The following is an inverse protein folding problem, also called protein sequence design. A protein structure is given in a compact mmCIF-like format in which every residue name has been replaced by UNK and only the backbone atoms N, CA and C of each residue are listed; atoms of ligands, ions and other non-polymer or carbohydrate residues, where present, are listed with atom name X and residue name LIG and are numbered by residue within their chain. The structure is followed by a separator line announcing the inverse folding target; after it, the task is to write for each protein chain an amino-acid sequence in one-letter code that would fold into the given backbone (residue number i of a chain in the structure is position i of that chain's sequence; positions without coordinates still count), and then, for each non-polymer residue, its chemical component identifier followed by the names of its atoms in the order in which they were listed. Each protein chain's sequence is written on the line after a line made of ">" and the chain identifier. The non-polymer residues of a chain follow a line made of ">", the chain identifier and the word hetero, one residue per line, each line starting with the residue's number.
data_IF_856286627765
#
_entry.id   IF_856286627765
#
_cell.length_a   1.000
_cell.length_b   1.000
_cell.length_c   1.000
_cell.angle_alpha   90.00
_cell.angle_beta   90.00
_cell.angle_gamma   90.00
#
_symmetry.space_group_name_H-M   'P 1'
#
loop_
_entity.id
_entity.type
_entity.pdbx_description
1 polymer ?
#
# COMPACT_ATOMS: atom_id res chain seq x y z
N UNK A 1 -16.10 -13.64 0.52
CA UNK A 1 -15.86 -12.02 -0.15
C UNK A 1 -16.58 -11.08 -0.25
N UNK A 2 -15.87 -10.12 0.95
CA UNK A 2 -17.05 -8.94 1.30
C UNK A 2 -17.28 -8.11 -0.23
N UNK A 3 -18.06 -7.54 -0.88
CA UNK A 3 -18.40 -6.85 -2.28
C UNK A 3 -17.88 -5.55 -2.08
N UNK A 4 -16.57 -5.23 -1.70
CA UNK A 4 -15.48 -4.06 -1.37
C UNK A 4 -15.87 -3.19 -2.91
N UNK A 5 -16.05 -1.83 -2.95
CA UNK A 5 -15.94 -1.27 -4.37
C UNK A 5 -14.69 -0.58 -4.68
N UNK A 6 -14.22 -0.37 -5.83
CA UNK A 6 -13.26 -0.04 -5.86
C UNK A 6 -13.45 1.44 -6.83
N UNK A 7 -12.34 1.97 -6.29
CA UNK A 7 -12.39 3.56 -7.47
C UNK A 7 -10.97 3.42 -8.17
N UNK A 8 -11.95 3.93 -9.48
CA UNK A 8 -10.92 4.81 -10.41
C UNK A 8 -10.18 6.11 -10.13
N UNK A 9 -8.76 5.77 -10.57
CA UNK A 9 -8.60 7.43 -10.53
C UNK A 9 -8.91 9.09 -10.71
N UNK A 10 -10.23 8.39 -11.67
CA UNK A 10 -11.01 9.54 -12.09
C UNK A 10 -12.45 10.34 -11.21
N UNK A 11 -12.31 9.24 -10.19
CA UNK A 11 -13.40 9.36 -8.94
C UNK A 11 -12.83 10.03 -8.03
N UNK A 12 -11.42 9.93 -7.92
CA UNK A 12 -11.03 10.58 -6.11
C UNK A 12 -10.66 12.34 -7.10
N UNK A 13 -10.99 12.88 -5.92
CA UNK A 13 -10.99 14.42 -6.05
C UNK A 13 -9.64 14.92 -5.13
N UNK A 14 -9.13 14.15 -4.38
CA UNK A 14 -7.72 14.36 -3.72
C UNK A 14 -6.51 14.30 -4.84
N UNK A 15 -6.01 14.92 -4.99
CA UNK A 15 -4.87 15.04 -6.20
C UNK A 15 -3.64 13.91 -5.89
N UNK A 16 -3.61 13.87 -4.61
CA UNK A 16 -2.51 13.33 -3.78
C UNK A 16 -2.47 11.54 -4.02
N UNK A 17 -3.76 11.46 -3.35
CA UNK A 17 -4.35 10.19 -3.49
C UNK A 17 -4.75 9.52 -5.05
N UNK A 18 -5.02 10.29 -5.66
CA UNK A 18 -5.25 10.22 -7.05
C UNK A 18 -3.97 9.85 -7.70
N UNK A 19 -2.81 10.84 -7.52
CA UNK A 19 -1.45 10.38 -8.16
C UNK A 19 -0.76 8.80 -7.47
N UNK A 20 -1.20 8.67 -6.17
CA UNK A 20 -0.79 7.56 -5.44
C UNK A 20 -1.41 5.82 -6.00
N UNK A 21 -2.75 5.93 -6.60
CA UNK A 21 -3.30 5.27 -7.28
C UNK A 21 -3.05 5.03 -8.40
N UNK A 22 -2.60 5.72 -9.62
CA UNK A 22 -2.26 6.03 -10.37
C UNK A 22 -0.64 5.34 -10.75
N UNK A 23 0.55 5.50 -9.99
CA UNK A 23 1.42 5.22 -9.55
C UNK A 23 1.69 3.91 -9.11
N UNK A 24 0.52 3.13 -8.67
CA UNK A 24 0.37 1.86 -8.05
C UNK A 24 -0.43 1.18 -9.40
N UNK A 25 -1.03 1.71 -10.15
CA UNK A 25 -1.75 0.92 -11.41
C UNK A 25 -0.34 0.63 -12.21
N UNK A 26 0.23 1.41 -12.59
CA UNK A 26 1.71 1.79 -13.27
C UNK A 26 2.55 1.06 -13.05
N UNK A 27 3.14 0.60 -11.43
CA UNK A 27 3.77 -0.21 -10.94
C UNK A 27 3.52 -1.43 -10.49
N UNK A 28 2.30 -1.76 -10.82
CA UNK A 28 1.40 -3.12 -10.07
C UNK A 28 1.54 -3.42 -8.86
N UNK A 29 2.80 -2.10 -8.02
CA UNK A 29 2.92 -2.15 -6.34
C UNK A 29 2.61 -0.76 -5.69
N UNK A 30 2.45 -0.34 -4.79
CA UNK A 30 1.43 -1.55 -3.67
C UNK A 30 0.12 -1.94 -4.99
N UNK A 31 -0.32 -2.99 -4.68
CA UNK A 31 -1.19 -3.72 -5.26
C UNK A 31 -2.84 -2.96 -5.10
N UNK A 32 -2.44 -2.76 -6.81
CA UNK A 32 -3.92 -1.77 -7.67
C UNK A 32 -4.91 -1.77 -6.98
N UNK A 33 -5.54 -2.92 -6.87
CA UNK A 33 -6.75 -3.22 -6.02
C UNK A 33 -7.07 -2.82 -4.64
N UNK A 34 -5.73 -3.21 -4.08
CA UNK A 34 -5.62 -2.59 -2.37
C UNK A 34 -5.67 -0.80 -2.49
N UNK A 35 -4.88 -0.38 -3.11
CA UNK A 35 -4.85 0.95 -3.07
C UNK A 35 -6.06 2.28 -3.45
N UNK A 36 -6.94 0.91 -4.52
CA UNK A 36 -8.57 2.12 -5.02
C UNK A 36 -8.77 1.24 -4.15
N UNK A 37 -8.96 0.56 -2.86
CA UNK A 37 -9.91 -0.04 -1.69
C UNK A 37 -9.49 1.38 -0.70
N UNK A 38 -8.21 1.62 -0.52
CA UNK A 38 -7.77 2.32 0.57
C UNK A 38 -7.84 3.89 0.08
N UNK A 39 -8.15 4.01 -1.14
CA UNK A 39 -8.36 5.90 -1.59
C UNK A 39 -10.40 6.24 -1.62
N UNK A 40 -11.03 5.24 -1.10
CA UNK A 40 -12.68 5.54 -0.08
C UNK A 40 -12.18 6.37 0.87
N UNK A 41 -11.17 6.50 2.00
CA UNK A 41 -10.68 6.84 3.17
C UNK A 41 -9.22 7.75 2.81
N UNK A 42 -9.23 8.95 2.22
CA UNK A 42 -7.84 9.12 1.62
C UNK A 42 -7.01 9.47 2.83
N UNK A 43 -7.12 9.73 4.36
CA UNK A 43 -5.77 9.60 5.09
C UNK A 43 -5.35 8.32 5.38
N UNK A 44 -6.56 6.83 5.39
CA UNK A 44 -6.12 5.80 5.46
C UNK A 44 -5.28 5.72 4.28
N UNK A 45 -5.15 5.97 2.75
CA UNK A 45 -4.37 5.93 1.63
C UNK A 45 -2.91 6.46 2.07
N UNK A 46 -2.97 7.99 2.45
CA UNK A 46 -1.88 8.88 3.09
C UNK A 46 -1.38 7.96 4.12
N UNK A 47 -1.52 7.72 5.17
CA UNK A 47 -0.72 6.77 6.55
C UNK A 47 -0.12 5.89 6.05
N UNK A 48 -0.67 4.73 5.10
CA UNK A 48 -0.30 3.83 4.47
C UNK A 48 1.23 3.85 3.57
N UNK A 49 0.47 5.20 2.90
CA UNK A 49 1.63 5.26 1.59
C UNK A 49 3.06 6.10 2.34
N UNK A 50 2.61 6.94 2.61
CA UNK A 50 3.80 7.37 4.04
C UNK A 50 4.70 6.81 4.39
N UNK A 51 3.77 6.03 5.17
CA UNK A 51 4.42 4.88 6.67
C UNK A 51 5.18 3.74 6.09
N UNK A 52 4.77 3.62 4.55
CA UNK A 52 5.25 2.32 3.42
C UNK A 52 7.23 3.05 3.05
N UNK A 53 7.24 4.22 2.30
CA UNK A 53 8.11 4.75 1.99
C UNK A 53 8.76 5.21 3.32
N UNK A 54 8.59 5.76 4.61
CA UNK A 54 9.45 5.55 5.18
C UNK A 54 10.44 4.04 6.01
N UNK A 55 9.57 3.31 5.68
CA UNK A 55 10.04 1.96 6.68
C UNK A 55 11.19 1.53 5.51
N UNK A 56 10.32 1.11 4.24
CA UNK A 56 10.87 0.13 3.38
C UNK A 56 11.42 1.32 2.30
N UNK A 57 12.11 2.14 2.42
CA UNK A 57 13.38 3.17 1.35
C UNK A 57 14.64 2.38 0.92
N UNK A 58 14.61 1.53 -0.25
CA UNK A 58 15.64 0.73 -0.20
C UNK A 58 17.22 1.73 -0.39
N UNK A 59 17.31 3.36 -0.31
CA UNK A 59 18.08 3.93 -0.61
C UNK A 59 18.80 4.45 0.67
N UNK A 60 18.30 4.13 1.63
CA UNK A 60 18.38 4.82 2.82
C UNK A 60 18.81 3.34 4.30
N UNK A 61 18.29 2.66 3.06
CA UNK A 61 17.62 1.07 4.41
C UNK A 61 17.45 1.18 5.41
N UNK A 62 16.04 2.09 5.45
CA UNK A 62 15.75 3.05 7.08
C UNK A 62 15.81 1.73 8.34
N UNK A 63 16.32 2.28 9.63
CA UNK A 63 16.03 0.98 10.47
C UNK A 63 16.62 0.48 10.75
N UNK A 64 17.01 -0.84 11.48
CA UNK A 64 18.03 -1.84 11.98
C UNK A 64 18.70 -2.83 11.33
N UNK A 65 17.49 -3.67 10.54
CA UNK A 65 17.79 -4.60 9.75
C UNK A 65 17.02 -4.18 8.07
N UNK A 66 17.64 -4.99 7.16
CA UNK A 66 17.72 -4.91 5.94
C UNK A 66 15.94 -5.36 5.27
N UNK A 67 16.03 -4.78 4.31
CA UNK A 67 14.79 -4.97 3.28
C UNK A 67 14.11 -6.41 3.78
N UNK A 68 14.64 -7.20 3.06
CA UNK A 68 14.99 -8.45 2.80
C UNK A 68 13.83 -9.64 4.05
N UNK A 69 14.61 -9.08 5.38
CA UNK A 69 14.18 -9.65 6.74
C UNK A 69 13.10 -8.56 6.76
N UNK A 70 12.61 -7.57 6.62
CA UNK A 70 11.13 -6.97 7.09
C UNK A 70 9.91 -7.89 5.95
N UNK A 71 10.06 -7.70 5.15
CA UNK A 71 9.73 -8.75 4.43
C UNK A 71 9.10 -10.18 4.31
N UNK A 72 10.27 -10.79 5.19
CA UNK A 72 9.80 -11.90 5.57
C UNK A 72 8.93 -11.95 6.79
N UNK A 73 9.19 -10.97 7.70
CA UNK A 73 8.52 -10.44 9.12
C UNK A 73 7.34 -10.08 8.58
N UNK A 74 7.19 -9.56 7.47
CA UNK A 74 5.58 -8.99 6.75
C UNK A 74 4.54 -10.17 6.31
N UNK A 75 5.63 -11.40 5.52
CA UNK A 75 4.93 -12.82 5.44
C UNK A 75 4.63 -13.73 6.24
N UNK A 76 5.60 -13.91 7.76
CA UNK A 76 5.22 -14.34 8.56
C UNK A 76 3.92 -14.03 9.44
N UNK A 77 3.47 -12.43 9.43
CA UNK A 77 2.55 -12.02 9.91
C UNK A 77 1.40 -12.83 9.55
N UNK A 78 1.16 -12.34 7.72
CA UNK A 78 0.02 -12.08 7.38
C UNK A 78 -0.42 -13.84 7.46
N UNK A 79 0.89 -14.97 7.42
CA UNK A 79 0.20 -16.17 7.05
C UNK A 79 -0.39 -16.24 8.81
N UNK A 80 0.03 -15.92 9.78
CA UNK A 80 -0.15 -16.04 11.03
C UNK A 80 -1.60 -15.68 11.54
N UNK A 81 -2.21 -14.56 10.64
CA UNK A 81 -3.55 -14.21 10.85
C UNK A 81 -4.36 -14.22 9.38
N UNK A 82 -3.70 -15.99 8.89
CA UNK A 82 -4.51 -16.48 7.62
C UNK A 82 -5.04 -15.24 6.63
N UNK A 83 -4.27 -13.83 6.45
CA UNK A 83 -3.95 -12.72 5.69
C UNK A 83 -3.95 -13.79 4.11
N UNK A 84 -5.14 -13.91 3.10
CA UNK A 84 -4.38 -14.52 2.21
C UNK A 84 -4.50 -13.43 1.05
N UNK A 85 -5.05 -12.10 1.46
CA UNK A 85 -4.54 -10.33 0.14
C UNK A 85 -2.86 -10.39 0.73
#
# INVERSE_FOLDING_TARGET
>A
MARISYLAPDEIDDLEVREWLEESIERGRPGPENQSIRAHQPDVMRAFTVTRKLLFNKKTNAGVIETELKELTRYYIARSLNCEY
#
